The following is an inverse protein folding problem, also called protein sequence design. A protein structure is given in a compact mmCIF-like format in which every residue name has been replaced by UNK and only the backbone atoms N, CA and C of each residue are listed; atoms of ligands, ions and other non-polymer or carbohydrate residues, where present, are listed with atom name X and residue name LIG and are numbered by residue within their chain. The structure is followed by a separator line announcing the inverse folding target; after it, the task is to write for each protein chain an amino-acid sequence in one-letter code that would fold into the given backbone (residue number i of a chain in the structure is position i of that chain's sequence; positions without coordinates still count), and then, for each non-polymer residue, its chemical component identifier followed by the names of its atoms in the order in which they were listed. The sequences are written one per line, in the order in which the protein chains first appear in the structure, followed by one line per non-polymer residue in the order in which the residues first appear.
data_IF_644200499801
#
_entry.id   IF_644200499801
#
_cell.length_a   1.000
_cell.length_b   1.000
_cell.length_c   1.000
_cell.angle_alpha   90.00
_cell.angle_beta   90.00
_cell.angle_gamma   90.00
#
_symmetry.space_group_name_H-M   'P 1'
#
loop_
_entity.id
_entity.type
_entity.pdbx_description
1 polymer ?
#
# COMPACT_ATOMS: atom_id res chain seq x y z
N UNK A 1 -6.36 32.50 -41.81
CA UNK A 1 -6.91 33.10 -40.46
C UNK A 1 -5.55 33.58 -40.17
N UNK A 2 -5.29 35.18 -39.43
CA UNK A 2 -4.36 35.06 -38.75
C UNK A 2 -4.38 34.45 -37.03
N UNK A 3 -3.40 34.05 -36.71
CA UNK A 3 -2.55 32.93 -35.69
C UNK A 3 -3.67 33.53 -34.71
N UNK A 4 -3.38 34.82 -34.31
CA UNK A 4 -4.36 35.82 -33.01
C UNK A 4 -6.00 35.31 -33.18
N UNK A 5 -6.83 35.13 -34.36
CA UNK A 5 -7.95 34.62 -34.23
C UNK A 5 -8.58 32.92 -34.07
N UNK A 6 -7.11 32.20 -34.23
CA UNK A 6 -7.02 30.73 -33.84
C UNK A 6 -6.93 30.83 -32.70
N UNK A 7 -5.76 31.45 -32.27
CA UNK A 7 -5.48 31.07 -30.24
C UNK A 7 -6.91 31.65 -29.38
N UNK A 8 -7.69 32.79 -30.49
CA UNK A 8 -8.94 33.37 -29.46
C UNK A 8 -9.87 32.23 -29.69
N UNK A 9 -10.74 31.42 -30.48
CA UNK A 9 -11.52 30.13 -31.06
C UNK A 9 -10.76 29.10 -29.86
N UNK A 10 -9.61 29.01 -30.14
CA UNK A 10 -9.47 27.99 -29.00
C UNK A 10 -9.44 27.86 -27.56
N UNK A 11 -9.55 29.39 -27.49
CA UNK A 11 -9.38 29.83 -25.73
C UNK A 11 -11.02 29.76 -25.53
N UNK A 12 -12.51 30.51 -26.13
CA UNK A 12 -13.51 30.29 -26.52
C UNK A 12 -13.93 29.09 -25.97
N UNK A 13 -13.82 28.04 -26.95
CA UNK A 13 -13.92 26.64 -27.34
C UNK A 13 -13.65 26.02 -26.07
N UNK A 14 -12.43 25.85 -25.39
CA UNK A 14 -12.33 25.83 -23.84
C UNK A 14 -12.83 26.39 -22.93
N UNK A 15 -13.00 27.87 -22.82
CA UNK A 15 -14.38 28.44 -21.85
C UNK A 15 -15.75 27.49 -22.02
N UNK A 16 -15.93 27.64 -23.39
CA UNK A 16 -17.31 27.05 -23.28
C UNK A 16 -17.16 25.36 -22.92
N UNK A 17 -16.35 24.78 -22.81
CA UNK A 17 -16.48 23.24 -22.93
C UNK A 17 -16.18 23.16 -20.75
N UNK A 18 -15.24 23.58 -20.55
CA UNK A 18 -15.34 24.28 -18.81
C UNK A 18 -16.94 24.41 -18.61
N UNK A 19 -17.36 25.22 -18.83
CA UNK A 19 -18.49 25.67 -18.49
C UNK A 19 -19.86 24.78 -18.55
N UNK A 20 -19.99 24.20 -19.78
CA UNK A 20 -20.49 22.99 -19.86
C UNK A 20 -20.10 21.49 -18.75
N UNK A 21 -19.23 21.22 -18.87
CA UNK A 21 -18.76 20.38 -17.67
C UNK A 21 -19.26 20.60 -16.24
N UNK A 22 -18.88 21.98 -15.83
CA UNK A 22 -19.58 22.49 -14.75
C UNK A 22 -20.61 22.59 -14.31
N UNK A 23 -21.71 22.83 -15.20
CA UNK A 23 -23.03 22.74 -15.04
C UNK A 23 -23.60 21.69 -15.01
N UNK A 24 -23.05 20.56 -15.65
CA UNK A 24 -22.97 19.50 -15.18
C UNK A 24 -23.01 18.50 -14.21
N UNK A 25 -21.51 19.00 -13.46
CA UNK A 25 -21.49 18.65 -12.31
C UNK A 25 -22.31 19.10 -11.44
N UNK A 26 -22.29 20.71 -11.26
CA UNK A 26 -23.32 20.86 -9.98
C UNK A 26 -24.85 20.95 -10.17
N UNK A 27 -25.45 20.21 -11.31
CA UNK A 27 -26.62 19.47 -11.32
C UNK A 27 -26.88 18.54 -10.43
N UNK A 28 -25.79 17.69 -11.01
CA UNK A 28 -25.89 16.47 -9.64
C UNK A 28 -25.16 17.07 -8.47
N UNK A 29 -24.46 17.45 -8.06
CA UNK A 29 -24.01 18.23 -6.86
C UNK A 29 -25.59 18.44 -5.89
N UNK A 30 -26.15 19.19 -6.87
CA UNK A 30 -27.37 19.62 -5.94
C UNK A 30 -29.03 19.00 -6.11
N UNK A 31 -28.98 17.97 -6.78
CA UNK A 31 -29.72 16.46 -6.66
C UNK A 31 -28.78 15.69 -5.87
N UNK A 32 -28.20 15.22 -5.45
CA UNK A 32 -27.31 14.35 -4.21
C UNK A 32 -27.94 15.20 -3.32
N UNK A 33 -27.64 16.83 -3.01
CA UNK A 33 -27.74 17.61 -1.67
C UNK A 33 -29.29 17.39 -1.85
N UNK A 34 -30.15 17.84 -2.85
CA UNK A 34 -31.51 17.58 -2.71
C UNK A 34 -32.04 16.15 -2.07
N UNK A 35 -31.74 15.07 -2.42
CA UNK A 35 -31.95 13.73 -2.33
C UNK A 35 -31.80 13.40 -0.45
N UNK A 36 -30.64 14.28 0.10
CA UNK A 36 -30.17 14.16 1.42
C UNK A 36 -30.68 14.93 2.33
N UNK A 37 -31.30 16.02 1.53
CA UNK A 37 -32.03 17.05 2.01
C UNK A 37 -33.74 16.56 2.39
N UNK A 38 -34.23 15.97 1.53
CA UNK A 38 -35.38 14.87 1.70
C UNK A 38 -35.22 13.81 2.85
N UNK A 39 -34.35 12.94 2.66
CA UNK A 39 -33.83 12.14 3.58
C UNK A 39 -34.23 12.61 4.77
N UNK A 40 -33.75 13.38 5.31
CA UNK A 40 -33.99 13.97 6.31
C UNK A 40 -35.04 15.37 6.89
N UNK A 41 -35.64 15.07 6.16
CA UNK A 41 -37.03 15.78 6.28
C UNK A 41 -38.12 14.84 6.68
N UNK A 42 -37.73 13.66 6.52
CA UNK A 42 -38.50 12.39 6.37
C UNK A 42 -38.70 11.41 7.38
N UNK A 43 -37.40 12.11 9.05
CA UNK A 43 -37.78 11.43 9.95
C UNK A 43 -37.22 12.39 11.22
N UNK A 44 -38.86 12.50 11.89
CA UNK A 44 -38.81 13.18 12.52
C UNK A 44 -38.35 12.80 13.98
N UNK A 45 -38.18 11.84 14.03
CA UNK A 45 -37.95 10.75 15.73
C UNK A 45 -36.66 9.93 15.81
N UNK A 46 -35.64 10.53 14.79
CA UNK A 46 -34.59 9.97 15.56
C UNK A 46 -33.88 8.65 15.33
N UNK A 47 -34.89 7.37 14.96
CA UNK A 47 -34.76 6.12 14.96
C UNK A 47 -34.75 5.98 13.51
N UNK A 48 -33.12 5.85 12.95
CA UNK A 48 -32.78 5.32 11.52
C UNK A 48 -32.38 4.04 11.29
N UNK A 49 -33.70 3.33 11.25
CA UNK A 49 -33.70 2.15 10.50
C UNK A 49 -32.46 2.26 9.58
N UNK A 50 -31.21 1.59 9.46
CA UNK A 50 -29.94 1.13 8.44
C UNK A 50 -30.75 0.14 7.82
N UNK A 51 -30.77 0.82 6.31
CA UNK A 51 -31.70 -0.24 4.88
C UNK A 51 -30.50 -1.42 5.23
N UNK A 52 -31.37 -2.60 5.52
CA UNK A 52 -30.81 -4.09 5.61
C UNK A 52 -29.80 -4.39 4.41
N UNK A 53 -29.86 -3.94 3.66
CA UNK A 53 -28.86 -4.48 2.18
C UNK A 53 -27.23 -4.14 2.94
N UNK A 54 -26.93 -3.51 4.13
CA UNK A 54 -25.42 -3.31 4.33
C UNK A 54 -25.55 -4.44 5.52
N UNK A 55 -25.59 -6.01 5.23
CA UNK A 55 -25.67 -6.88 6.48
C UNK A 55 -24.36 -7.37 5.85
N UNK A 56 -23.51 -6.73 7.70
CA UNK A 56 -22.40 -7.16 7.69
C UNK A 56 -22.13 -8.39 7.30
N UNK A 57 -21.37 -8.70 6.23
CA UNK A 57 -20.68 -9.58 6.28
C UNK A 57 -19.61 -9.66 7.38
N UNK A 58 -19.89 -10.63 7.81
CA UNK A 58 -18.47 -10.95 8.83
C UNK A 58 -17.38 -11.63 8.32
N UNK A 59 -16.33 -11.02 7.73
CA UNK A 59 -15.22 -11.56 7.47
C UNK A 59 -14.60 -11.69 8.94
N UNK A 60 -14.81 -13.57 9.24
CA UNK A 60 -13.66 -14.04 9.97
C UNK A 60 -12.57 -13.05 10.31
N UNK A 61 -12.52 -12.55 11.49
CA UNK A 61 -10.92 -12.02 12.00
C UNK A 61 -10.41 -13.07 11.66
N UNK A 62 -9.26 -12.99 11.22
CA UNK A 62 -8.18 -14.00 11.20
C UNK A 62 -8.19 -14.23 12.63
N UNK A 63 -8.53 -15.49 12.70
CA UNK A 63 -8.51 -16.45 14.09
C UNK A 63 -7.27 -16.75 14.58
N UNK A 64 -6.03 -16.26 15.08
CA UNK A 64 -5.25 -16.61 15.33
C UNK A 64 -4.85 -15.73 16.31
N UNK A 65 -5.52 -14.83 17.41
CA UNK A 65 -4.89 -14.30 18.27
C UNK A 65 -3.63 -15.11 19.36
N UNK A 66 -2.41 -15.01 18.66
CA UNK A 66 -1.36 -15.46 19.26
C UNK A 66 -1.31 -13.87 20.29
N UNK A 67 -1.72 -13.81 21.24
CA UNK A 67 -1.27 -12.41 22.20
C UNK A 67 0.01 -12.76 22.37
N UNK A 68 1.24 -11.44 21.94
CA UNK A 68 2.33 -11.55 21.75
C UNK A 68 2.46 -11.38 23.21
N UNK A 69 2.61 -12.56 24.40
CA UNK A 69 3.31 -12.90 25.53
C UNK A 69 4.46 -12.44 25.84
N UNK A 70 4.88 -11.66 25.62
CA UNK A 70 6.29 -10.67 25.34
C UNK A 70 6.25 -9.52 25.08
N UNK A 71 5.54 -8.64 24.76
CA UNK A 71 5.37 -7.09 24.81
C UNK A 71 6.27 -6.48 23.59
N UNK A 72 7.16 -7.35 22.99
CA UNK A 72 7.61 -7.15 21.63
C UNK A 72 7.03 -7.35 20.48
N UNK A 73 7.44 -6.52 19.41
CA UNK A 73 6.83 -5.67 18.29
C UNK A 73 6.87 -7.25 16.98
N UNK A 74 5.89 -7.59 16.52
CA UNK A 74 6.17 -8.52 15.63
C UNK A 74 6.65 -8.14 14.35
N UNK A 75 7.37 -9.12 13.50
CA UNK A 75 7.81 -8.37 12.20
C UNK A 75 7.55 -9.06 11.25
N UNK A 76 7.14 -7.99 10.17
CA UNK A 76 6.48 -8.63 8.84
C UNK A 76 7.18 -7.80 7.58
N UNK A 77 7.36 -8.69 6.55
CA UNK A 77 8.24 -7.98 5.66
C UNK A 77 7.28 -8.10 4.41
N UNK A 78 7.93 -6.90 3.80
CA UNK A 78 7.15 -6.82 2.27
C UNK A 78 8.24 -7.20 0.87
N UNK A 79 8.11 -7.79 0.10
CA UNK A 79 8.79 -8.47 -0.84
C UNK A 79 8.42 -7.60 -2.43
N UNK A 80 9.37 -6.91 -3.24
CA UNK A 80 8.99 -7.02 -4.65
C UNK A 80 9.93 -7.97 -5.79
N UNK A 81 11.07 -8.42 -4.72
CA UNK A 81 11.69 -9.01 -5.72
C UNK A 81 11.67 -10.77 -5.58
N UNK A 82 11.31 -11.92 -6.26
CA UNK A 82 10.96 -12.96 -6.10
C UNK A 82 12.16 -14.03 -4.81
N UNK A 83 13.66 -13.73 -5.60
CA UNK A 83 14.90 -13.96 -5.58
C UNK A 83 15.36 -13.77 -4.14
N UNK A 84 14.43 -12.38 -3.37
CA UNK A 84 14.61 -12.50 -1.94
C UNK A 84 14.34 -13.47 -1.08
N UNK A 85 12.54 -13.85 -1.46
CA UNK A 85 11.95 -14.81 -0.37
C UNK A 85 12.58 -15.66 0.32
N UNK A 86 13.77 -16.63 -0.58
CA UNK A 86 14.33 -17.96 0.24
C UNK A 86 15.40 -17.16 1.79
N UNK A 87 15.98 -15.77 1.21
CA UNK A 87 16.78 -15.42 2.61
C UNK A 87 15.46 -14.72 4.18
N UNK A 88 14.29 -14.87 3.59
CA UNK A 88 13.54 -14.21 4.27
C UNK A 88 12.11 -15.49 5.39
N UNK A 89 12.06 -16.61 4.32
CA UNK A 89 11.74 -17.76 4.80
C UNK A 89 12.68 -18.45 5.83
N UNK A 90 14.00 -18.24 5.83
CA UNK A 90 14.78 -19.06 7.11
C UNK A 90 14.88 -18.29 8.31
N UNK A 91 14.35 -17.10 8.44
CA UNK A 91 14.36 -16.22 9.36
C UNK A 91 13.35 -16.12 10.44
N UNK A 92 13.80 -16.92 11.95
CA UNK A 92 12.18 -17.35 12.46
C UNK A 92 11.55 -16.57 13.11
N UNK A 93 11.65 -14.98 13.25
CA UNK A 93 11.46 -13.86 13.66
C UNK A 93 10.28 -13.07 12.36
N UNK A 94 10.51 -13.33 11.32
CA UNK A 94 9.36 -13.39 10.05
C UNK A 94 8.36 -13.90 10.65
N UNK A 95 7.03 -13.07 10.82
CA UNK A 95 6.27 -13.83 11.29
C UNK A 95 4.87 -14.07 9.99
N UNK A 96 4.82 -12.38 8.86
CA UNK A 96 4.17 -12.17 7.54
C UNK A 96 4.98 -11.73 6.56
N UNK A 97 4.57 -12.54 5.81
CA UNK A 97 5.57 -11.88 4.49
C UNK A 97 4.43 -11.85 3.57
N UNK A 98 4.47 -10.11 2.92
CA UNK A 98 3.77 -9.65 1.64
C UNK A 98 4.57 -9.45 0.40
N UNK A 99 3.70 -10.18 -0.54
CA UNK A 99 4.06 -10.28 -1.95
C UNK A 99 3.59 -9.37 -2.76
N UNK A 100 4.68 -9.12 -3.73
CA UNK A 100 3.80 -7.93 -4.52
C UNK A 100 3.52 -8.94 -6.35
N UNK A 101 2.09 -8.23 -5.71
CA UNK A 101 1.20 -9.22 -7.75
C UNK A 101 2.07 -8.76 -8.58
N UNK A 102 2.94 -7.52 -8.54
CA UNK A 102 3.28 -7.49 -10.02
C UNK A 102 4.69 -8.18 -10.32
N UNK A 103 5.29 -8.71 -9.20
CA UNK A 103 6.51 -8.98 -9.34
C UNK A 103 6.64 -10.58 -9.39
N UNK A 104 5.62 -10.96 -8.38
CA UNK A 104 5.22 -12.61 -8.02
C UNK A 104 4.39 -12.84 -8.87
N UNK A 105 4.03 -13.39 -10.17
CA UNK A 105 3.57 -13.63 -11.13
C UNK A 105 2.25 -14.60 -10.72
N UNK A 106 1.09 -14.89 -11.43
CA UNK A 106 0.05 -16.24 -11.19
C UNK A 106 0.56 -17.67 -10.89
N UNK A 107 1.63 -17.65 -11.70
CA UNK A 107 2.34 -19.31 -12.18
C UNK A 107 3.47 -19.00 -10.79
N UNK A 108 3.66 -18.52 -9.95
CA UNK A 108 4.12 -18.70 -8.29
C UNK A 108 3.33 -18.99 -7.26
N UNK A 109 2.32 -17.54 -7.27
CA UNK A 109 1.53 -17.48 -6.10
C UNK A 109 1.04 -18.84 -5.55
N UNK A 110 0.71 -20.11 -5.86
CA UNK A 110 0.08 -21.26 -4.95
C UNK A 110 2.03 -21.85 -4.35
N UNK A 111 2.67 -21.58 -5.28
CA UNK A 111 4.50 -22.05 -4.97
C UNK A 111 4.80 -21.15 -3.59
N UNK A 112 4.57 -19.79 -3.47
CA UNK A 112 5.00 -19.56 -3.27
C UNK A 112 4.08 -18.94 -1.19
N UNK A 113 2.95 -19.14 -1.70
CA UNK A 113 2.06 -19.27 -0.25
C UNK A 113 2.25 -20.49 0.24
N UNK A 114 2.54 -21.96 -0.46
CA UNK A 114 3.08 -23.24 0.16
C UNK A 114 4.18 -22.68 1.04
N UNK A 115 5.23 -22.47 0.57
CA UNK A 115 6.84 -22.38 1.00
C UNK A 115 6.69 -21.19 1.75
N UNK A 116 5.96 -20.05 1.90
CA UNK A 116 5.40 -19.18 3.62
C UNK A 116 4.62 -19.93 4.69
N UNK A 117 3.97 -21.31 4.51
CA UNK A 117 3.34 -21.74 5.03
C UNK A 117 4.28 -23.01 5.81
N UNK A 118 4.92 -23.54 4.94
CA UNK A 118 5.61 -24.76 5.41
C UNK A 118 7.24 -23.98 6.26
N UNK A 119 7.33 -22.82 6.13
CA UNK A 119 7.97 -21.90 7.09
C UNK A 119 7.27 -21.41 8.21
N UNK A 120 5.84 -21.96 8.73
CA UNK A 120 5.21 -21.11 9.83
C UNK A 120 4.97 -19.66 9.32
N UNK A 121 4.94 -19.20 8.55
CA UNK A 121 4.79 -18.01 7.97
C UNK A 121 3.13 -17.37 7.21
N UNK A 122 2.87 -16.34 7.61
CA UNK A 122 1.42 -15.85 7.18
C UNK A 122 2.16 -15.15 5.35
N UNK A 123 1.37 -15.76 4.48
CA UNK A 123 1.30 -14.89 3.27
C UNK A 123 0.26 -13.91 2.85
N UNK A 124 0.79 -12.89 2.08
CA UNK A 124 -0.33 -12.30 1.65
C UNK A 124 0.27 -11.22 0.75
N UNK A 125 -0.86 -11.39 -0.24
CA UNK A 125 -1.03 -10.72 -2.04
C UNK A 125 -0.53 -9.03 -1.57
N UNK A 126 0.01 -8.92 -2.01
CA UNK A 126 -0.26 -6.92 -2.04
C UNK A 126 -0.66 -6.55 -3.52
N UNK A 127 -1.71 -5.67 -3.65
CA UNK A 127 -2.24 -5.40 -4.71
C UNK A 127 -1.55 -4.47 -5.56
N UNK A 128 -1.69 -3.92 -6.75
CA UNK A 128 -0.65 -2.71 -7.34
C UNK A 128 -1.35 -1.70 -7.13
N UNK A 129 -0.49 -0.30 -7.21
CA UNK A 129 -0.22 0.99 -6.12
C UNK A 129 -1.02 1.52 -7.51
N UNK A 130 -1.59 1.55 -8.54
CA UNK A 130 -2.22 1.66 -9.42
C UNK A 130 -3.22 0.92 -10.16
N UNK A 131 -4.95 0.58 -9.94
CA UNK A 131 -5.37 -0.78 -10.08
C UNK A 131 -6.63 0.17 -11.73
N UNK A 132 -6.23 -0.24 -12.66
CA UNK A 132 -7.28 0.44 -13.51
C UNK A 132 -6.91 -1.01 -14.64
N UNK A 133 -7.77 -0.59 -15.77
CA UNK A 133 -8.10 -2.04 -16.78
C UNK A 133 -7.09 -2.65 -17.28
N UNK A 134 -5.40 -2.89 -17.15
CA UNK A 134 -4.58 -3.22 -17.25
C UNK A 134 -4.65 -4.26 -15.62
N UNK A 135 -4.74 -3.50 -14.79
CA UNK A 135 -4.84 -4.67 -13.30
C UNK A 135 -5.76 -5.34 -13.53
N UNK A 136 -6.79 -5.31 -13.49
CA UNK A 136 -8.26 -5.69 -13.69
C UNK A 136 -7.97 -7.21 -14.43
N UNK A 137 -8.09 -6.78 -15.68
CA UNK A 137 -7.85 -7.44 -16.47
C UNK A 137 -6.82 -8.87 -16.20
N UNK A 138 -5.65 -8.43 -15.91
CA UNK A 138 -4.63 -9.23 -14.97
C UNK A 138 -5.29 -10.40 -13.89
N UNK A 139 -6.07 -9.43 -12.75
CA UNK A 139 -6.83 -10.29 -12.29
C UNK A 139 -7.69 -11.22 -12.79
N UNK A 140 -8.32 -10.45 -13.94
CA UNK A 140 -9.78 -11.62 -14.18
C UNK A 140 -9.03 -12.81 -14.75
N UNK A 141 -7.97 -12.50 -15.88
CA UNK A 141 -7.23 -13.77 -16.23
C UNK A 141 -6.38 -14.95 -15.43
N UNK A 142 -6.20 -14.14 -14.70
CA UNK A 142 -5.57 -15.04 -13.21
C UNK A 142 -6.67 -15.29 -11.89
N UNK A 143 -7.95 -15.04 -11.85
CA UNK A 143 -8.80 -15.38 -10.86
C UNK A 143 -8.57 -16.42 -10.47
N UNK A 144 -8.69 -18.11 -11.35
CA UNK A 144 -8.69 -19.13 -10.46
C UNK A 144 -7.27 -19.38 -10.37
N UNK A 145 -6.07 -18.83 -10.29
CA UNK A 145 -4.90 -18.89 -9.74
C UNK A 145 -5.29 -18.58 -8.34
N UNK A 146 -5.52 -16.97 -8.21
CA UNK A 146 -5.47 -15.98 -7.13
C UNK A 146 -6.19 -16.96 -5.94
N UNK A 147 -7.48 -17.33 -6.60
CA UNK A 147 -8.33 -17.93 -5.65
C UNK A 147 -7.89 -19.29 -5.00
N UNK A 148 -7.24 -19.99 -5.58
CA UNK A 148 -6.28 -21.26 -5.60
C UNK A 148 -5.00 -21.21 -5.13
N UNK A 149 -4.92 -19.84 -4.40
CA UNK A 149 -2.99 -19.89 -4.03
C UNK A 149 -2.79 -19.85 -2.80
N UNK A 150 -4.28 -20.20 -2.17
CA UNK A 150 -3.86 -20.07 -0.57
C UNK A 150 -3.35 -18.96 0.33
N UNK A 151 -3.37 -17.70 -0.12
CA UNK A 151 -2.93 -16.75 0.74
C UNK A 151 -3.76 -16.55 1.67
N UNK A 152 -3.23 -16.01 3.46
CA UNK A 152 -3.70 -15.77 4.16
C UNK A 152 -4.78 -13.91 4.48
N UNK A 153 -4.55 -13.54 3.29
CA UNK A 153 -4.82 -12.29 2.85
C UNK A 153 -4.69 -11.42 1.65
N UNK A 154 -4.97 -10.24 1.91
CA UNK A 154 -4.45 -9.15 0.63
C UNK A 154 -3.96 -7.99 1.22
N UNK A 155 -3.41 -7.33 0.83
CA UNK A 155 -2.69 -6.12 1.40
C UNK A 155 -3.46 -5.13 -0.37
N UNK A 156 -4.32 -4.20 0.30
CA UNK A 156 -4.81 -3.41 -0.24
C UNK A 156 -4.06 -1.74 -0.30
N UNK A 157 -3.87 -1.06 -1.19
CA UNK A 157 -3.63 0.54 -1.98
C UNK A 157 -4.61 1.15 -2.01
N UNK A 158 -5.44 0.90 -3.00
CA UNK A 158 -6.57 1.74 -3.73
C UNK A 158 -7.84 1.23 -3.51
N UNK A 159 -8.55 2.58 -3.51
CA UNK A 159 -10.27 2.00 -3.09
C UNK A 159 -11.03 1.11 -4.45
N UNK A 160 -10.46 1.61 -5.52
CA UNK A 160 -10.50 0.46 -6.49
C UNK A 160 -10.47 -0.85 -6.45
N UNK A 161 -9.45 -1.18 -5.81
CA UNK A 161 -8.70 -3.07 -5.17
C UNK A 161 -10.46 -3.34 -4.50
N UNK A 162 -11.18 -2.61 -3.47
CA UNK A 162 -11.64 -2.96 -2.70
C UNK A 162 -13.41 -3.11 -3.60
N UNK A 163 -13.53 -2.52 -4.62
CA UNK A 163 -14.47 -2.65 -5.39
C UNK A 163 -14.40 -3.78 -6.13
N UNK A 164 -13.02 -4.07 -6.84
CA UNK A 164 -12.88 -5.25 -7.54
C UNK A 164 -12.99 -6.55 -6.69
N UNK A 165 -12.45 -6.65 -5.32
CA UNK A 165 -12.19 -7.96 -4.87
C UNK A 165 -13.86 -8.16 -3.86
N UNK A 166 -14.46 -7.11 -3.62
CA UNK A 166 -15.84 -7.55 -3.32
C UNK A 166 -16.85 -8.22 -4.08
N UNK A 167 -16.32 -7.51 -5.47
CA UNK A 167 -17.24 -8.70 -7.22
C UNK A 167 -16.50 -9.77 -7.44
N UNK A 168 -15.20 -10.09 -7.26
CA UNK A 168 -14.19 -11.35 -7.99
C UNK A 168 -13.47 -11.42 -7.51
N UNK A 169 -12.94 -10.98 -6.00
CA UNK A 169 -12.15 -11.57 -5.11
C UNK A 169 -12.28 -12.85 -4.77
N UNK A 170 -11.09 -13.65 -3.93
CA UNK A 170 -11.44 -14.52 -2.85
C UNK A 170 -11.72 -14.11 -1.69
N UNK A 171 -12.89 -14.75 -0.93
CA UNK A 171 -13.07 -14.61 0.42
C UNK A 171 -11.84 -14.20 1.48
N UNK A 172 -11.19 -13.14 1.54
CA UNK A 172 -9.72 -12.94 2.21
C UNK A 172 -10.00 -12.15 3.28
N UNK A 173 -9.32 -11.66 4.55
CA UNK A 173 -9.07 -10.32 5.38
C UNK A 173 -8.12 -9.65 4.29
N UNK A 174 -8.78 -8.49 4.43
CA UNK A 174 -7.62 -7.20 3.77
C UNK A 174 -7.01 -6.68 4.65
N UNK A 175 -5.74 -6.49 4.75
CA UNK A 175 -5.09 -5.14 5.42
C UNK A 175 -4.92 -3.89 4.00
N UNK A 176 -5.22 -2.99 4.56
CA UNK A 176 -5.27 -1.53 4.21
C UNK A 176 -3.69 -0.83 4.05
N UNK A 177 -3.14 -0.71 3.19
CA UNK A 177 -1.59 0.04 3.22
C UNK A 177 -1.43 1.62 3.50
N UNK A 178 -0.28 2.23 3.73
CA UNK A 178 -0.42 3.59 4.54
C UNK A 178 -1.10 4.38 3.45
N UNK A 179 -1.12 4.02 1.99
CA UNK A 179 -1.78 4.74 1.27
C UNK A 179 -3.10 5.10 0.96
N UNK A 180 -4.06 4.16 2.41
CA UNK A 180 -5.24 4.37 2.20
C UNK A 180 -5.96 5.55 3.36
N UNK A 181 -4.29 6.16 3.45
CA UNK A 181 -4.47 7.44 4.55
C UNK A 181 -5.39 7.76 5.42
N UNK A 182 -5.62 6.14 6.75
CA UNK A 182 -5.65 6.02 7.86
C UNK A 182 -5.16 7.83 8.81
N UNK A 183 -5.25 8.90 8.69
CA UNK A 183 -4.08 9.75 9.15
C UNK A 183 -5.04 10.17 10.97
N UNK A 184 -6.36 9.61 11.17
CA UNK A 184 -6.59 10.04 12.39
C UNK A 184 -8.47 8.87 12.55
N UNK A 185 -7.85 8.69 14.01
CA UNK A 185 -9.32 8.03 14.31
C UNK A 185 -10.00 7.82 13.42
N UNK A 186 -10.97 8.96 13.20
CA UNK A 186 -12.22 8.79 11.92
C UNK A 186 -11.98 8.14 10.82
N UNK A 187 -10.62 8.47 10.51
CA UNK A 187 -10.48 7.61 8.99
C UNK A 187 -10.26 6.53 8.90
N UNK A 188 -9.24 5.83 10.13
CA UNK A 188 -9.19 4.60 10.79
C UNK A 188 -10.30 3.75 11.27
N UNK A 189 -11.55 3.81 11.66
CA UNK A 189 -12.72 3.43 11.93
C UNK A 189 -13.70 3.73 10.40
N UNK A 190 -13.39 4.73 9.51
CA UNK A 190 -13.96 4.59 8.55
C UNK A 190 -13.62 3.68 7.75
N UNK A 191 -12.29 3.22 6.99
CA UNK A 191 -11.59 2.00 6.40
C UNK A 191 -11.48 0.93 7.35
N UNK A 192 -11.78 0.88 8.86
CA UNK A 192 -12.48 -0.55 9.26
C UNK A 192 -14.00 -1.12 8.86
N UNK A 193 -14.67 -0.31 8.70
CA UNK A 193 -16.22 -0.18 8.49
C UNK A 193 -16.12 -0.54 6.78
N UNK A 194 -15.18 -0.05 5.95
CA UNK A 194 -15.44 -0.64 4.50
C UNK A 194 -14.52 -1.63 4.39
N UNK A 195 -14.14 -2.60 5.72
CA UNK A 195 -13.62 -4.23 5.60
C UNK A 195 -12.24 -4.28 5.89
N UNK A 196 -11.42 -3.20 6.26
CA UNK A 196 -10.27 -3.50 6.64
C UNK A 196 -10.40 -4.15 7.97
N UNK A 197 -9.22 -5.23 8.06
CA UNK A 197 -9.05 -6.30 9.86
C UNK A 197 -8.06 -5.51 9.94
N UNK A 198 -6.95 -5.15 9.14
CA UNK A 198 -5.90 -4.36 9.81
C UNK A 198 -5.21 -3.38 9.03
N UNK A 199 -4.62 -2.09 9.71
CA UNK A 199 -4.33 -0.94 9.22
C UNK A 199 -2.85 -1.17 8.92
N UNK A 200 -2.06 -0.30 8.08
CA UNK A 200 -0.52 -0.24 7.99
C UNK A 200 -0.60 1.49 8.58
N UNK A 201 0.19 2.08 9.13
CA UNK A 201 0.61 3.61 9.70
C UNK A 201 0.46 4.64 8.73
N UNK A 202 0.42 5.40 8.13
CA UNK A 202 0.41 6.60 6.95
C UNK A 202 1.97 6.88 7.45
N UNK A 203 2.79 6.43 6.68
CA UNK A 203 4.06 6.99 6.09
C UNK A 203 4.67 8.47 6.59
N UNK A 204 3.64 9.53 6.62
CA UNK A 204 3.44 11.13 6.67
C UNK A 204 3.38 11.55 7.90
N UNK A 205 2.85 10.29 8.98
CA UNK A 205 2.75 11.08 10.43
C UNK A 205 4.07 10.56 11.13
N UNK A 206 4.10 11.80 11.96
CA UNK A 206 5.51 11.79 13.15
C UNK A 206 5.34 11.10 14.04
N UNK A 207 5.96 10.34 14.92
CA UNK A 207 5.92 10.06 16.18
C UNK A 207 4.68 10.11 17.05
N UNK A 208 4.99 11.70 17.69
CA UNK A 208 3.84 12.31 18.12
C UNK A 208 2.31 11.86 17.66
N UNK A 209 2.16 12.09 16.49
CA UNK A 209 1.18 11.72 15.70
C UNK A 209 0.56 10.84 16.17
N UNK A 210 1.42 9.70 15.26
CA UNK A 210 1.33 8.20 15.46
C UNK A 210 0.81 7.77 17.04
N UNK A 211 1.39 8.39 17.96
CA UNK A 211 0.92 8.03 19.11
C UNK A 211 -0.53 8.54 19.95
N UNK A 212 -1.05 9.60 18.67
CA UNK A 212 -2.35 9.84 18.85
C UNK A 212 -3.53 8.92 18.97
N UNK A 213 -2.86 8.05 17.56
CA UNK A 213 -3.77 7.11 17.19
C UNK A 213 -4.45 6.43 18.29
N UNK A 214 -5.56 5.63 18.18
CA UNK A 214 -5.97 5.27 18.92
C UNK A 214 -6.16 3.61 18.99
N UNK A 215 -5.56 2.92 17.98
CA UNK A 215 -5.89 1.74 17.81
C UNK A 215 -4.06 1.34 17.11
N UNK A 216 -3.92 0.40 17.39
CA UNK A 216 -2.44 -0.43 16.79
C UNK A 216 -2.40 -0.57 15.69
N UNK A 217 -1.65 -0.09 14.45
CA UNK A 217 -1.38 -0.24 13.54
C UNK A 217 0.11 -1.08 12.87
N UNK A 218 0.32 -1.44 11.67
CA UNK A 218 1.77 -1.53 11.53
C UNK A 218 2.59 -0.17 10.96
N UNK A 219 3.82 -0.17 11.24
CA UNK A 219 4.70 0.75 11.36
C UNK A 219 5.78 0.03 10.18
N UNK A 220 5.65 0.92 9.27
CA UNK A 220 7.17 0.99 8.30
C UNK A 220 8.30 1.57 8.73
N UNK A 221 9.19 0.42 9.25
CA UNK A 221 10.27 1.18 9.75
C UNK A 221 11.87 1.00 9.36
N UNK A 222 11.49 -0.04 7.72
CA UNK A 222 12.72 0.15 7.05
C UNK A 222 12.00 0.17 5.35
N UNK A 223 12.38 0.88 4.30
CA UNK A 223 12.09 0.49 2.89
C UNK A 223 12.55 1.80 2.60
N UNK A 224 12.48 1.55 1.14
CA UNK A 224 12.64 2.92 0.03
C UNK A 224 11.15 3.27 -0.23
N UNK A 225 10.29 4.07 0.34
CA UNK A 225 9.25 4.60 -0.19
C UNK A 225 8.93 5.63 -1.76
N UNK A 226 7.97 5.18 -2.38
CA UNK A 226 7.76 5.73 -3.50
C UNK A 226 7.59 6.91 -3.22
N UNK A 227 8.29 7.84 -4.06
CA UNK A 227 8.59 9.02 -4.19
C UNK A 227 7.25 9.75 -5.70
N UNK A 228 6.80 8.79 -6.52
CA UNK A 228 6.29 8.95 -7.43
C UNK A 228 5.42 7.50 -7.99
N UNK A 229 4.39 7.50 -8.28
CA UNK A 229 3.85 5.92 -8.92
C UNK A 229 3.09 6.81 -10.25
N UNK A 230 3.26 6.50 -11.24
CA UNK A 230 2.93 6.91 -12.62
C UNK A 230 2.91 6.22 -13.71
N UNK A 231 1.42 6.02 -14.40
CA UNK A 231 1.16 5.25 -15.44
C UNK A 231 1.71 6.02 -17.02
N UNK A 232 2.64 6.86 -16.39
CA UNK A 232 3.26 7.25 -17.52
C UNK A 232 4.74 6.60 -17.90
N UNK A 233 4.74 5.42 -18.64
CA UNK A 233 5.79 4.62 -18.53
C UNK A 233 7.26 5.27 -19.40
N UNK A 234 8.25 5.23 -17.87
CA UNK A 234 9.44 6.09 -18.50
C UNK A 234 9.98 5.50 -19.98
N UNK A 235 10.06 4.23 -20.00
CA UNK A 235 10.59 2.91 -20.99
C UNK A 235 9.90 3.34 -22.29
N UNK A 236 8.70 3.75 -22.11
CA UNK A 236 8.18 4.22 -23.50
C UNK A 236 8.20 4.90 -23.92
N UNK A 237 8.75 6.21 -23.10
CA UNK A 237 9.19 7.80 -23.65
C UNK A 237 10.24 7.88 -24.06
N UNK A 238 11.46 6.74 -23.42
CA UNK A 238 12.46 6.55 -24.17
C UNK A 238 13.03 5.91 -25.17
N UNK A 239 12.54 4.67 -25.56
CA UNK A 239 13.03 3.51 -25.87
C UNK A 239 11.20 2.73 -26.42
N UNK A 240 11.39 1.62 -27.22
CA UNK A 240 10.40 1.14 -27.51
C UNK A 240 10.41 -0.13 -26.61
N UNK A 241 9.05 0.51 -26.13
CA UNK A 241 8.46 -0.97 -25.23
C UNK A 241 8.44 -2.50 -25.93
N UNK A 242 8.77 -3.32 -24.93
CA UNK A 242 9.41 -4.57 -24.93
C UNK A 242 8.63 -5.21 -23.91
N UNK A 243 7.95 -4.80 -23.10
CA UNK A 243 6.86 -4.67 -22.30
C UNK A 243 7.57 -6.08 -20.72
N UNK A 244 9.18 -6.04 -20.80
CA UNK A 244 9.99 -6.51 -20.31
C UNK A 244 9.93 -5.80 -19.05
N UNK A 245 9.70 -6.27 -17.32
CA UNK A 245 10.28 -5.43 -16.19
C UNK A 245 11.76 -4.83 -15.90
N UNK A 246 11.66 -4.16 -15.67
CA UNK A 246 13.82 -3.88 -15.63
C UNK A 246 13.09 -3.06 -14.09
N UNK A 247 14.51 -2.51 -13.59
CA UNK A 247 15.18 -1.74 -12.95
C UNK A 247 15.81 -0.53 -13.67
N UNK A 248 15.34 0.60 -14.07
CA UNK A 248 16.12 1.88 -14.30
C UNK A 248 16.80 3.39 -12.81
N UNK A 249 17.48 3.83 -13.29
CA UNK A 249 18.61 4.55 -12.50
C UNK A 249 18.33 6.42 -12.53
N UNK A 250 17.16 6.80 -12.37
CA UNK A 250 17.19 8.18 -12.65
C UNK A 250 18.58 9.08 -11.52
N UNK A 251 19.30 9.89 -12.15
CA UNK A 251 20.38 10.56 -12.08
C UNK A 251 19.37 12.38 -12.34
N UNK A 252 19.59 12.75 -10.77
CA UNK A 252 19.47 14.09 -10.92
C UNK A 252 20.62 15.10 -10.98
N UNK A 253 20.53 16.39 -10.90
CA UNK A 253 21.36 17.34 -11.24
C UNK A 253 22.29 17.40 -10.02
N UNK A 254 22.25 16.83 -8.39
CA UNK A 254 22.88 16.99 -7.53
C UNK A 254 23.51 15.32 -7.60
N UNK A 255 23.77 14.50 -9.22
CA UNK A 255 24.36 13.03 -9.15
C UNK A 255 23.64 12.01 -8.13
N UNK A 256 22.31 12.46 -7.30
CA UNK A 256 21.80 11.33 -6.54
C UNK A 256 20.51 10.48 -7.67
N UNK A 257 20.86 8.86 -7.37
CA UNK A 257 20.48 8.40 -7.92
C UNK A 257 19.02 7.51 -7.67
N UNK A 258 17.74 7.31 -8.03
CA UNK A 258 16.93 7.13 -7.52
C UNK A 258 16.29 6.06 -8.80
N UNK A 259 16.26 4.79 -8.13
CA UNK A 259 15.67 3.69 -8.40
C UNK A 259 14.48 3.71 -9.14
N UNK A 260 13.72 3.10 -10.26
CA UNK A 260 13.04 3.16 -11.29
C UNK A 260 12.34 1.56 -11.51
N UNK A 261 11.45 1.28 -10.63
CA UNK A 261 10.71 0.00 -11.23
C UNK A 261 9.57 0.18 -12.31
N UNK A 262 9.33 -0.81 -13.58
CA UNK A 262 8.53 -0.62 -14.45
C UNK A 262 8.03 -2.15 -14.27
N UNK A 263 6.59 -1.70 -13.47
CA UNK A 263 5.55 -3.21 -13.25
C UNK A 263 4.57 -2.96 -14.66
N UNK A 264 5.46 -3.39 -15.59
CA UNK A 264 4.93 -3.66 -16.65
C UNK A 264 3.96 -5.11 -17.16
N UNK A 265 3.63 -5.64 -15.99
CA UNK A 265 2.08 -6.49 -16.49
C UNK A 265 0.99 -5.41 -15.94
N UNK A 266 1.12 -4.24 -15.08
CA UNK A 266 0.16 -3.21 -15.02
C UNK A 266 0.50 -1.67 -15.19
N UNK A 267 1.26 -1.98 -16.08
CA UNK A 267 1.97 -0.57 -17.44
C UNK A 267 1.67 0.69 -16.20
N UNK A 268 2.68 0.64 -15.29
CA UNK A 268 2.98 1.86 -14.42
C UNK A 268 4.22 1.60 -13.78
N UNK A 269 4.77 2.55 -13.78
CA UNK A 269 6.40 2.52 -12.84
C UNK A 269 6.39 3.07 -11.31
N UNK A 270 7.09 2.82 -10.50
CA UNK A 270 7.26 3.45 -9.27
C UNK A 270 8.48 3.77 -9.53
N UNK A 271 9.17 4.98 -8.57
CA UNK A 271 10.44 5.74 -8.35
C UNK A 271 10.04 6.11 -7.26
N UNK A 272 11.31 5.36 -6.33
CA UNK A 272 11.53 5.21 -4.72
C UNK A 272 12.82 6.37 -4.83
N UNK A 273 12.78 6.67 -3.61
CA UNK A 273 13.56 7.49 -3.07
C UNK A 273 15.19 6.73 -3.15
N UNK A 274 16.53 8.10 -3.02
CA UNK A 274 17.50 7.70 -3.09
C UNK A 274 17.92 6.92 -2.21
N UNK A 275 17.57 7.35 -0.71
CA UNK A 275 18.24 6.47 0.53
C UNK A 275 16.94 5.69 1.07
N UNK A 276 16.45 4.64 1.36
CA UNK A 276 15.69 4.21 2.23
C UNK A 276 15.22 4.89 3.45
N UNK A 277 14.17 4.52 3.94
CA UNK A 277 13.87 5.13 5.48
C UNK A 277 14.45 3.40 6.30
N UNK A 278 14.99 4.23 7.63
CA UNK A 278 15.29 3.37 8.34
C UNK A 278 15.43 3.93 10.13
N UNK A 279 14.38 3.12 10.91
CA UNK A 279 14.07 3.38 11.80
C UNK A 279 14.88 2.56 12.83
N UNK A 280 16.05 1.78 12.70
CA UNK A 280 16.74 1.26 13.53
C UNK A 280 17.74 2.52 14.17
N UNK A 281 17.70 2.31 15.58
CA UNK A 281 18.31 2.93 16.14
C UNK A 281 17.04 3.50 17.22
N UNK A 282 15.95 3.62 16.96
CA UNK A 282 14.95 4.49 17.10
C UNK A 282 13.86 3.57 18.15
N UNK A 283 14.32 1.96 18.60
CA UNK A 283 13.75 1.17 19.33
C UNK A 283 12.91 1.19 20.16
N UNK A 284 13.33 2.55 21.34
CA UNK A 284 12.66 3.04 21.99
C UNK A 284 11.41 3.63 21.92
N UNK A 285 11.35 4.67 20.79
CA UNK A 285 10.11 5.39 20.48
C UNK A 285 9.37 4.49 19.75
N UNK A 286 9.82 3.14 18.92
CA UNK A 286 8.97 1.75 18.69
C UNK A 286 8.19 1.34 19.33
N UNK A 287 8.82 0.32 20.36
CA UNK A 287 8.32 0.44 21.55
C UNK A 287 6.91 1.07 22.32
N UNK A 288 7.38 2.61 22.51
CA UNK A 288 6.19 3.71 23.02
C UNK A 288 5.19 3.70 22.61
N UNK A 289 5.12 3.34 21.27
CA UNK A 289 4.17 3.46 20.05
C UNK A 289 3.28 2.10 20.03
N UNK A 290 3.70 0.92 20.75
CA UNK A 290 3.24 -0.09 20.36
C UNK A 290 2.70 -0.81 19.53
N UNK A 291 3.65 -0.31 18.41
CA UNK A 291 3.04 -0.88 17.38
C UNK A 291 2.02 -2.02 17.10
N UNK A 292 1.17 -2.52 15.91
CA UNK A 292 0.27 -4.32 15.80
C UNK A 292 1.74 -4.74 15.23
N UNK A 293 2.61 -4.04 14.52
CA UNK A 293 3.58 -5.11 13.33
C UNK A 293 4.81 -3.79 13.50
N UNK A 294 5.73 -4.39 13.14
CA UNK A 294 7.53 -3.82 12.47
C UNK A 294 7.47 -4.16 11.08
N UNK A 295 7.27 -3.65 9.85
CA UNK A 295 7.26 -3.84 8.48
C UNK A 295 8.57 -3.49 8.19
N UNK A 296 9.23 -3.86 7.44
CA UNK A 296 10.49 -4.11 6.76
C UNK A 296 10.38 -4.07 5.67
N UNK A 297 10.15 -3.48 4.15
CA UNK A 297 9.95 -3.24 2.97
C UNK A 297 11.03 -3.19 2.05
N UNK A 298 11.47 -4.25 1.20
CA UNK A 298 12.44 -4.27 0.30
C UNK A 298 11.99 -4.41 -0.96
N UNK A 299 12.46 -3.44 -1.91
CA UNK A 299 12.26 -3.13 -3.42
C UNK A 299 13.18 -3.49 -4.32
N UNK A 300 14.24 -3.12 -3.82
CA UNK A 300 15.46 -3.05 -5.05
C UNK A 300 16.79 -3.69 -4.32
N UNK A 301 16.70 -4.45 -2.86
CA UNK A 301 17.50 -4.99 -2.41
C UNK A 301 17.89 -6.01 -2.55
N UNK A 302 19.18 -6.75 -2.95
CA UNK A 302 19.66 -8.04 -2.93
C UNK A 302 19.29 -9.30 -1.81
N UNK A 303 18.86 -10.07 -2.38
CA UNK A 303 19.07 -10.99 -1.24
C UNK A 303 20.24 -11.04 0.02
N UNK A 304 21.29 -10.79 0.03
CA UNK A 304 21.95 -10.40 1.36
C UNK A 304 22.17 -9.15 1.82
N UNK A 305 21.51 -8.08 1.02
CA UNK A 305 21.09 -6.49 1.46
C UNK A 305 19.89 -7.27 2.57
N UNK A 306 18.52 -7.73 2.06
CA UNK A 306 17.50 -8.20 3.18
C UNK A 306 17.72 -9.02 4.05
N UNK A 307 18.69 -10.09 3.82
CA UNK A 307 19.25 -11.04 4.90
C UNK A 307 19.77 -10.03 6.11
N UNK A 308 20.66 -8.80 5.85
CA UNK A 308 21.45 -8.58 6.46
C UNK A 308 20.67 -7.26 7.40
N UNK A 309 19.53 -6.38 6.57
CA UNK A 309 18.70 -5.29 7.50
C UNK A 309 17.61 -6.43 8.14
N UNK A 310 17.23 -7.33 7.74
CA UNK A 310 16.14 -8.43 9.23
C UNK A 310 17.20 -8.22 9.81
N UNK A 311 18.34 -9.52 9.94
CA UNK A 311 18.98 -9.38 11.25
C UNK A 311 19.59 -8.32 12.07
N UNK A 312 19.70 -7.16 11.02
CA UNK A 312 20.47 -5.98 12.35
C UNK A 312 18.57 -5.33 13.18
N UNK A 313 17.63 -5.81 12.20
CA UNK A 313 16.37 -5.11 12.92
C UNK A 313 16.18 -6.23 14.16
N UNK A 314 15.83 -7.34 13.82
CA UNK A 314 15.69 -8.64 15.04
C UNK A 314 16.35 -8.50 15.95
N UNK A 315 17.86 -8.41 15.71
CA UNK A 315 18.64 -7.95 16.76
C UNK A 315 18.09 -7.10 17.78
N UNK A 316 18.30 -5.95 16.92
CA UNK A 316 17.99 -4.15 17.59
C UNK A 316 16.73 -4.40 18.19
N UNK A 317 15.60 -4.96 17.51
CA UNK A 317 14.46 -5.06 18.51
C UNK A 317 13.66 -5.76 19.24
N UNK A 318 13.95 -7.25 19.26
CA UNK A 318 14.09 -8.73 20.07
C UNK A 318 15.37 -8.41 20.77
N UNK A 319 16.45 -8.46 20.52
CA UNK A 319 17.45 -9.16 21.49
C UNK A 319 18.15 -7.80 21.87
N UNK A 320 17.80 -6.81 21.77
CA UNK A 320 18.45 -5.52 22.47
C UNK A 320 19.28 -4.83 22.41
N UNK A 321 20.16 -5.82 21.14
CA UNK A 321 21.40 -5.29 21.00
C UNK A 321 21.73 -4.02 20.02
N UNK A 322 23.15 -3.27 20.33
CA UNK A 322 23.00 -2.16 19.90
C UNK A 322 23.99 -3.33 18.22
N UNK A 323 23.02 -2.24 17.35
CA UNK A 323 23.65 -2.50 15.99
C UNK A 323 23.95 -1.14 14.84
N UNK A 324 24.66 -1.53 14.34
CA UNK A 324 24.72 -0.53 12.86
C UNK A 324 24.15 -0.35 12.09
N UNK A 325 23.78 0.76 11.08
CA UNK A 325 23.29 0.55 10.01
C UNK A 325 24.05 -0.54 8.61
N UNK A 326 23.07 -1.30 8.15
CA UNK A 326 23.77 -1.95 7.46
C UNK A 326 24.57 -1.45 6.09
N UNK A 327 23.92 0.03 5.91
CA UNK A 327 24.07 0.58 4.44
C UNK A 327 24.16 2.26 5.30
N UNK A 328 25.08 2.75 3.56
CA UNK A 328 25.45 3.97 4.02
C UNK A 328 25.16 5.52 4.58
N UNK A 329 23.65 5.30 3.38
CA UNK A 329 23.07 6.53 3.56
C UNK A 329 21.40 5.65 3.49
N UNK A 330 20.85 6.60 4.35
CA UNK A 330 19.43 6.21 4.94
C UNK A 330 18.80 7.96 5.49
N UNK A 331 17.51 7.45 5.72
CA UNK A 331 16.62 8.87 6.05
C UNK A 331 15.68 8.28 7.39
N UNK A 332 15.01 9.17 8.02
CA UNK A 332 14.20 9.13 8.95
C UNK A 332 12.76 9.10 8.50
N UNK A 333 12.85 9.61 7.11
CA UNK A 333 11.55 9.90 6.47
C UNK A 333 10.56 10.99 7.56
N UNK A 334 9.68 10.97 7.63
CA UNK A 334 8.65 11.83 8.32
C UNK A 334 8.83 11.48 10.35
N UNK A 335 9.32 10.77 10.53
CA UNK A 335 8.93 9.85 11.50
C UNK A 335 9.38 10.88 12.48
N UNK A 336 10.40 11.60 12.63
CA UNK A 336 10.90 12.70 13.73
C UNK A 336 10.37 13.82 13.39
N UNK A 337 9.75 14.52 12.24
CA UNK A 337 9.23 16.01 11.74
C UNK A 337 8.16 15.79 11.33
N UNK A 338 7.22 15.01 10.19
CA UNK A 338 6.47 15.11 9.84
C UNK A 338 6.28 15.83 8.36
N UNK A 339 5.24 15.67 7.99
CA UNK A 339 4.86 16.53 6.49
C UNK A 339 4.85 17.84 7.09
N UNK A 340 5.84 19.36 6.63
CA UNK A 340 5.47 20.46 7.16
C UNK A 340 4.63 20.92 6.02
#
# INVERSE_FOLDING_TARGET
LPVQSLNELRRRGLEALEEAVLKQYRREVLQNQREVLQCRREDPQGQREIPQDCRETPHSAVSGKRESSSGQPRIFVSLERPDCLPAVLHNPYVERIYVDAAEFGPELWKETASSCHDAGKECLLTMPHIFRTEAERYFERSRKAFCEAGFDGVLIRSMEEIGYLKTHGPELPWVFDYGMYGMNDRAESFLMKMGAAELTWPVELNERELSRLSKPGELIAYGRLPMMVTAQCIHQGTEKCDKKPGLLMLKDRMAKEFPVKNHCAFCYNTIYNAAPVSLLGMEKQIRALAPAAVRLQFTVETPQETAAVIRCFTDSLLSGKRVEQPFGDFTRGHFKRGVE
#
